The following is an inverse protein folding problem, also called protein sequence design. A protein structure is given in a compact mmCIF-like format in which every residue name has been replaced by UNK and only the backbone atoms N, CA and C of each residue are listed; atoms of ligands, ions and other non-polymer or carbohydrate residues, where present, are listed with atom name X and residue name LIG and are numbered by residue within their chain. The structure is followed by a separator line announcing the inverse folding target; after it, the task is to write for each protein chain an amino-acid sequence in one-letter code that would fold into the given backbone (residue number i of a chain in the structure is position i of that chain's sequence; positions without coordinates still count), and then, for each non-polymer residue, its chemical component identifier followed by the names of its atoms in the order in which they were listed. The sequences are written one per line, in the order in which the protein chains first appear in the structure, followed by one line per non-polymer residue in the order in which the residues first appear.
data_IF_083405444259
#
_entry.id   IF_083405444259
#
_cell.length_a   1.000
_cell.length_b   1.000
_cell.length_c   1.000
_cell.angle_alpha   90.00
_cell.angle_beta   90.00
_cell.angle_gamma   90.00
#
_symmetry.space_group_name_H-M   'P 1'
#
loop_
_entity.id
_entity.type
_entity.pdbx_description
1 polymer ?
#
# COMPACT_ATOMS: atom_id res chain seq x y z
N UNK A 1 -27.68 -3.78 -7.98
CA UNK A 1 -27.03 -5.19 -7.23
C UNK A 1 -25.21 -5.01 -6.72
N UNK A 2 -25.97 -4.52 -5.11
CA UNK A 2 -24.86 -3.52 -5.06
C UNK A 2 -23.40 -4.03 -4.50
N UNK A 3 -22.67 -3.63 -5.48
CA UNK A 3 -21.11 -3.93 -4.90
C UNK A 3 -20.54 -3.13 -3.93
N UNK A 4 -20.37 -3.64 -2.58
CA UNK A 4 -20.08 -2.67 -1.42
C UNK A 4 -18.35 -3.63 -1.38
N UNK A 5 -17.29 -2.59 -1.81
CA UNK A 5 -16.36 -3.64 -1.52
C UNK A 5 -15.31 -3.72 0.02
N UNK A 6 -16.11 -3.14 0.36
CA UNK A 6 -15.83 -3.09 2.38
C UNK A 6 -16.27 -4.69 2.62
N UNK A 7 -17.28 -5.13 1.88
CA UNK A 7 -17.74 -6.07 2.64
C UNK A 7 -16.93 -7.47 1.99
N UNK A 8 -15.78 -7.04 0.97
CA UNK A 8 -14.73 -8.43 0.57
C UNK A 8 -13.64 -7.65 1.39
N UNK A 9 -13.60 -7.04 2.30
CA UNK A 9 -12.04 -6.06 2.86
C UNK A 9 -11.48 -5.35 2.17
N UNK A 10 -12.30 -4.88 1.34
CA UNK A 10 -11.26 -3.77 0.67
C UNK A 10 -11.92 -2.13 0.58
N UNK A 11 -10.72 -1.81 1.08
CA UNK A 11 -10.88 -0.17 1.11
C UNK A 11 -10.82 0.55 -0.57
N UNK A 12 -11.70 1.18 -0.88
CA UNK A 12 -11.82 2.00 -2.38
C UNK A 12 -11.85 3.57 -2.02
N UNK A 13 -10.74 4.06 -2.53
CA UNK A 13 -10.76 5.39 -3.04
C UNK A 13 -10.77 6.20 -4.34
N UNK A 14 -11.67 6.83 -4.47
CA UNK A 14 -11.79 8.08 -5.79
C UNK A 14 -11.22 8.98 -5.65
N UNK A 15 -10.00 9.52 -7.06
CA UNK A 15 -10.24 10.60 -7.36
C UNK A 15 -9.90 10.93 -8.86
N UNK A 16 -9.82 12.39 -9.56
CA UNK A 16 -9.85 12.45 -10.43
C UNK A 16 -9.03 12.17 -11.11
N UNK A 17 -7.69 11.70 -10.65
CA UNK A 17 -6.49 11.00 -11.90
C UNK A 17 -6.19 9.13 -11.81
N UNK A 18 -6.86 8.91 -10.91
CA UNK A 18 -7.01 7.50 -10.18
C UNK A 18 -5.74 6.83 -9.68
N UNK A 19 -4.69 7.70 -9.55
CA UNK A 19 -3.02 7.45 -9.05
C UNK A 19 -3.55 8.24 -7.29
N UNK A 20 -2.43 7.62 -6.63
CA UNK A 20 -2.64 7.99 -5.08
C UNK A 20 -1.67 9.31 -4.83
N UNK A 21 -2.79 9.81 -4.15
CA UNK A 21 -2.42 11.51 -3.49
C UNK A 21 -2.48 11.34 -1.87
N UNK A 22 -1.90 12.52 -1.68
CA UNK A 22 -1.68 12.81 -0.12
C UNK A 22 -2.93 12.54 0.51
N UNK A 23 -3.85 12.70 0.11
CA UNK A 23 -4.81 12.94 1.12
C UNK A 23 -5.56 11.08 0.98
N UNK A 24 -5.49 10.19 0.02
CA UNK A 24 -5.45 9.19 0.02
C UNK A 24 -4.63 8.01 0.65
N UNK A 25 -3.74 8.49 0.96
CA UNK A 25 -2.50 8.10 1.43
C UNK A 25 -2.70 8.41 3.32
N UNK A 26 -2.94 9.46 3.37
CA UNK A 26 -2.95 9.72 4.36
C UNK A 26 -3.92 9.08 5.31
N UNK A 27 -5.44 8.92 4.74
CA UNK A 27 -6.46 7.95 5.34
C UNK A 27 -6.30 6.62 5.64
N UNK A 28 -4.97 6.05 3.89
CA UNK A 28 -4.63 4.34 4.64
C UNK A 28 -4.12 4.56 5.31
N UNK A 29 -3.18 5.32 5.59
CA UNK A 29 -1.62 5.02 6.73
C UNK A 29 -2.99 5.44 7.85
N UNK A 30 -3.49 5.89 8.44
CA UNK A 30 -4.83 6.30 9.56
C UNK A 30 -5.22 4.97 9.96
N UNK A 31 -5.44 4.37 8.75
CA UNK A 31 -6.60 2.94 9.10
C UNK A 31 -5.75 1.80 9.29
N UNK A 32 -4.61 2.04 8.73
CA UNK A 32 -2.94 1.03 8.87
C UNK A 32 -3.12 1.04 10.26
N UNK A 33 -2.64 2.52 10.84
CA UNK A 33 -1.79 2.38 12.34
C UNK A 33 -3.60 2.31 13.26
N UNK A 34 -4.10 2.28 12.90
CA UNK A 34 -5.47 1.59 13.92
C UNK A 34 -5.69 0.42 13.75
N UNK A 35 -5.17 -0.64 12.94
CA UNK A 35 -5.49 -1.66 12.57
C UNK A 35 -3.90 -3.05 13.56
N UNK A 36 -2.78 -1.89 13.38
CA UNK A 36 -1.93 -2.54 13.70
C UNK A 36 -1.81 -1.95 15.53
N UNK A 37 -2.58 -1.28 16.03
CA UNK A 37 -2.65 -0.97 17.42
C UNK A 37 -4.00 -2.19 17.84
N UNK A 38 -5.06 -2.58 17.20
CA UNK A 38 -5.65 -3.54 17.18
C UNK A 38 -4.75 -5.00 17.56
N UNK A 39 -4.22 -5.17 16.33
CA UNK A 39 -3.60 -6.49 16.31
C UNK A 39 -2.59 -6.72 17.00
N UNK A 40 -1.51 -5.33 17.20
CA UNK A 40 -0.32 -5.80 18.24
C UNK A 40 -0.34 -4.84 19.59
N UNK A 41 -1.69 -4.77 20.25
CA UNK A 41 -2.37 -4.34 21.42
C UNK A 41 -1.24 -3.12 21.85
N UNK A 42 -0.83 -2.01 20.28
CA UNK A 42 -0.14 -0.95 20.28
C UNK A 42 1.28 -1.06 20.15
N UNK A 43 2.06 -2.18 20.82
CA UNK A 43 3.26 -2.24 19.92
C UNK A 43 3.98 -1.59 18.61
N UNK A 44 4.68 -0.90 18.77
CA UNK A 44 5.05 -0.18 17.84
C UNK A 44 5.52 -1.31 16.24
N UNK A 45 5.04 -0.69 15.21
CA UNK A 45 5.89 -1.18 14.33
C UNK A 45 6.27 -0.37 13.48
N UNK A 46 7.21 -1.03 12.19
CA UNK A 46 8.21 -0.47 11.12
C UNK A 46 7.29 -0.43 9.79
N UNK A 47 7.00 0.85 9.14
CA UNK A 47 6.13 0.55 8.18
C UNK A 47 7.49 1.26 7.25
N UNK A 48 8.18 0.01 6.31
CA UNK A 48 8.91 0.45 5.23
C UNK A 48 8.27 0.39 3.81
N UNK A 49 8.52 2.12 3.24
CA UNK A 49 7.60 2.58 2.12
C UNK A 49 8.92 2.99 0.82
N UNK A 50 8.42 3.43 -0.41
CA UNK A 50 9.33 3.95 -1.45
C UNK A 50 9.06 5.43 -1.08
N UNK A 51 9.91 6.18 -1.90
CA UNK A 51 10.00 7.64 -1.70
C UNK A 51 8.97 8.42 -2.82
N UNK A 52 7.61 7.79 -3.03
CA UNK A 52 7.16 8.43 -3.66
C UNK A 52 6.45 9.95 -3.66
N UNK A 53 6.18 10.68 -4.41
CA UNK A 53 5.93 12.61 -4.06
C UNK A 53 4.34 12.30 -3.17
N UNK A 54 3.72 11.05 -3.41
CA UNK A 54 2.42 10.85 -2.92
C UNK A 54 2.05 10.28 -1.30
N UNK A 55 3.44 9.66 -1.03
CA UNK A 55 3.60 9.16 0.39
C UNK A 55 4.08 9.91 1.33
N UNK A 56 3.50 10.86 1.35
CA UNK A 56 3.48 12.23 2.17
C UNK A 56 2.05 12.03 3.44
N UNK A 57 2.03 12.30 5.16
CA UNK A 57 1.19 12.50 5.20
C UNK A 57 0.91 14.10 5.38
N UNK A 58 -0.67 14.84 5.42
CA UNK A 58 -0.94 15.88 5.49
C UNK A 58 -0.40 16.48 6.87
N UNK A 59 -0.43 17.54 7.14
CA UNK A 59 -0.16 18.08 8.16
C UNK A 59 -1.10 18.10 9.58
N UNK A 60 -0.54 18.13 10.83
CA UNK A 60 -0.58 17.80 11.91
C UNK A 60 -1.32 16.57 12.22
N UNK A 61 -1.20 15.39 11.43
CA UNK A 61 -1.35 13.89 11.05
C UNK A 61 -0.22 13.42 12.42
N UNK A 62 -0.67 12.77 12.96
CA UNK A 62 -0.08 11.78 14.63
C UNK A 62 -0.24 10.04 14.25
N UNK A 63 0.34 9.64 14.23
CA UNK A 63 0.17 8.23 14.24
C UNK A 63 0.70 7.44 15.65
N UNK A 64 -0.13 6.59 16.46
CA UNK A 64 0.41 6.04 17.60
C UNK A 64 1.21 4.89 18.05
N UNK A 65 1.16 3.97 16.67
CA UNK A 65 1.96 3.01 16.86
C UNK A 65 2.93 2.42 15.94
N UNK A 66 2.66 3.85 14.78
CA UNK A 66 3.21 3.26 13.44
C UNK A 66 4.42 4.34 13.05
N UNK A 67 5.52 4.17 12.63
CA UNK A 67 6.53 4.51 12.39
C UNK A 67 6.56 4.45 10.54
N UNK A 68 7.03 5.60 10.04
CA UNK A 68 7.37 5.44 8.91
C UNK A 68 9.02 5.32 8.07
N UNK A 69 9.74 4.86 7.01
CA UNK A 69 10.89 5.07 7.19
C UNK A 69 10.73 5.00 5.31
N UNK A 70 11.51 5.60 5.14
CA UNK A 70 11.57 5.66 3.57
C UNK A 70 12.78 5.43 2.97
N UNK A 71 12.42 4.31 1.91
CA UNK A 71 13.54 3.64 1.16
C UNK A 71 14.26 4.60 0.50
N UNK A 72 15.98 4.67 0.03
CA UNK A 72 16.68 5.27 -0.68
C UNK A 72 16.01 6.07 -2.45
N UNK A 73 16.28 6.52 -2.57
CA UNK A 73 15.10 6.68 -3.87
C UNK A 73 16.01 5.94 -5.06
N UNK A 74 15.45 5.55 -5.90
CA UNK A 74 16.17 4.78 -7.08
C UNK A 74 16.59 3.01 -6.24
N UNK A 75 16.21 2.96 -5.61
CA UNK A 75 16.34 1.29 -4.84
C UNK A 75 15.34 0.17 -5.01
N UNK A 76 14.15 0.67 -5.78
CA UNK A 76 12.76 -0.08 -5.83
C UNK A 76 12.64 -1.09 -6.69
N UNK A 77 13.80 -1.24 -7.37
CA UNK A 77 13.95 -3.19 -8.48
C UNK A 77 14.85 -4.31 -7.52
N UNK A 78 15.41 -4.05 -6.36
CA UNK A 78 16.62 -4.30 -5.48
C UNK A 78 16.47 -4.38 -4.16
N UNK A 79 16.15 -3.21 -3.69
CA UNK A 79 15.34 -3.18 -2.01
C UNK A 79 13.90 -3.43 -1.36
N UNK A 80 13.43 -3.15 -2.51
CA UNK A 80 11.76 -3.02 -1.94
C UNK A 80 11.04 -4.53 -2.28
N UNK A 81 10.91 -5.26 -1.36
CA UNK A 81 10.20 -6.74 -1.19
C UNK A 81 9.01 -6.93 -1.37
N UNK A 82 8.04 -5.80 -1.87
CA UNK A 82 6.81 -5.61 -2.52
C UNK A 82 7.29 -5.64 -4.05
N UNK A 83 8.09 -4.88 -4.52
CA UNK A 83 8.23 -5.05 -6.56
C UNK A 83 9.77 -6.51 -6.36
N UNK A 84 10.55 -6.21 -5.83
CA UNK A 84 10.96 -7.89 -6.06
C UNK A 84 10.88 -8.66 -6.33
N UNK A 85 9.50 -9.11 -4.88
CA UNK A 85 8.89 -10.56 -4.50
C UNK A 85 7.41 -10.43 -5.35
N UNK A 86 6.80 -9.84 -4.47
CA UNK A 86 5.26 -9.77 -4.68
C UNK A 86 4.58 -9.32 -5.75
N UNK A 87 5.43 -8.36 -6.77
CA UNK A 87 5.31 -8.13 -8.40
C UNK A 87 5.27 -8.67 -9.39
N UNK A 88 6.73 -8.62 -9.12
CA UNK A 88 7.20 -9.80 -9.91
C UNK A 88 7.04 -10.99 -9.73
N UNK A 89 6.24 -11.59 -9.02
CA UNK A 89 6.13 -12.93 -8.88
C UNK A 89 4.46 -12.68 -9.47
N UNK A 90 3.73 -12.10 -9.40
CA UNK A 90 2.28 -11.75 -9.82
C UNK A 90 2.22 -11.10 -11.18
N UNK A 91 3.34 -10.62 -11.80
CA UNK A 91 3.62 -10.29 -13.22
C UNK A 91 3.13 -11.49 -14.15
N UNK A 92 5.03 -12.40 -13.08
CA UNK A 92 5.35 -13.54 -14.00
C UNK A 92 3.84 -14.58 -14.39
N UNK A 93 2.84 -14.98 -13.24
CA UNK A 93 2.06 -15.74 -13.10
C UNK A 93 1.00 -15.89 -14.15
N UNK A 94 0.85 -14.23 -13.85
CA UNK A 94 -0.17 -13.31 -14.87
C UNK A 94 0.16 -13.47 -16.38
N UNK A 95 1.52 -13.14 -16.83
CA UNK A 95 2.36 -13.53 -18.50
C UNK A 95 1.51 -14.76 -18.56
N UNK A 96 2.04 -15.57 -17.75
CA UNK A 96 2.14 -17.64 -18.07
C UNK A 96 0.69 -17.65 -17.97
N UNK A 97 -0.18 -17.68 -17.86
CA UNK A 97 -1.87 -17.50 -17.57
C UNK A 97 -2.59 -16.85 -19.23
N UNK A 98 -1.87 -15.42 -19.46
CA UNK A 98 -2.15 -15.06 -20.59
C UNK A 98 -1.92 -15.42 -22.13
N UNK A 99 -0.60 -15.60 -21.56
CA UNK A 99 -0.12 -16.87 -22.98
C UNK A 99 -0.87 -18.25 -23.04
N UNK A 100 -1.03 -18.81 -22.14
CA UNK A 100 -2.11 -20.45 -21.81
C UNK A 100 -2.95 -19.89 -22.68
N UNK A 101 -3.80 -18.85 -22.38
CA UNK A 101 -5.00 -18.39 -23.05
C UNK A 101 -5.04 -17.96 -24.55
N UNK A 102 -3.94 -18.50 -25.20
CA UNK A 102 -3.78 -17.91 -26.46
C UNK A 102 -3.69 -19.10 -27.35
N UNK A 103 -3.28 -20.22 -26.76
CA UNK A 103 -3.26 -21.62 -27.57
C UNK A 103 -4.14 -22.48 -27.53
#
# INVERSE_FOLDING_TARGET
KDWYPRLIGITWASNKTAWMNTITFTEFIKEFDATMMRRHGGEEVLLLMDNAPSHKLEEGVVLQCTKIAFLPPNTTTHLQPMDAGIIANFKHHYKKLATRAQL
#
